data_IF_404937111473
#
_entry.id   IF_404937111473
#
_cell.length_a   1.000
_cell.length_b   1.000
_cell.length_c   1.000
_cell.angle_alpha   90.00
_cell.angle_beta   90.00
_cell.angle_gamma   90.00
#
_symmetry.space_group_name_H-M   'P 1'
#
loop_
_entity.id
_entity.type
_entity.pdbx_description
1 polymer ?
#
# COMPACT_ATOMS: atom_id res chain seq x y z
N UNK A 1 1.19 9.04 20.67
CA UNK A 1 1.44 8.35 19.78
C UNK A 1 0.95 8.67 18.75
N UNK A 2 1.73 9.29 17.27
CA UNK A 2 1.32 9.62 16.27
C UNK A 2 0.14 8.33 15.63
N UNK A 3 -1.08 8.59 14.89
CA UNK A 3 -1.83 8.15 14.31
C UNK A 3 -2.00 8.93 12.90
N UNK A 4 -2.02 8.62 11.78
CA UNK A 4 -2.40 8.84 10.95
C UNK A 4 -2.88 8.09 9.79
N UNK A 5 -4.16 8.72 8.94
CA UNK A 5 -4.73 7.70 8.21
C UNK A 5 -5.67 6.56 8.54
N UNK A 6 -5.95 6.60 10.12
CA UNK A 6 -6.10 5.35 10.97
C UNK A 6 -4.81 4.18 11.29
N UNK A 7 -4.06 4.93 10.69
CA UNK A 7 -2.71 3.85 10.90
C UNK A 7 -1.42 4.04 12.34
N UNK A 8 -1.72 3.42 13.45
CA UNK A 8 -0.82 3.43 14.39
C UNK A 8 0.79 3.41 13.35
N UNK A 9 1.86 4.62 13.84
CA UNK A 9 2.70 5.10 13.75
C UNK A 9 3.64 4.39 14.26
N UNK A 10 4.95 3.36 14.02
CA UNK A 10 5.65 2.96 15.19
C UNK A 10 6.87 4.14 15.75
N UNK A 11 6.69 4.24 16.83
CA UNK A 11 7.41 5.50 17.74
C UNK A 11 9.50 5.54 17.66
N UNK A 12 9.59 4.27 17.21
CA UNK A 12 11.33 4.31 17.43
C UNK A 12 11.66 4.65 16.09
N UNK A 13 10.91 4.47 14.74
CA UNK A 13 11.44 4.96 13.56
C UNK A 13 11.43 6.19 13.31
N UNK A 14 12.18 6.55 12.33
CA UNK A 14 12.12 8.28 11.99
C UNK A 14 10.84 8.62 11.12
N UNK A 15 10.60 9.78 10.83
CA UNK A 15 9.24 9.66 10.73
C UNK A 15 9.12 9.47 9.27
N UNK A 16 9.98 9.67 8.58
CA UNK A 16 10.22 9.64 7.18
C UNK A 16 9.91 8.24 6.74
N UNK A 17 10.40 7.16 7.76
CA UNK A 17 10.19 5.16 7.64
C UNK A 17 8.57 5.33 8.60
N UNK A 18 8.54 6.14 9.37
CA UNK A 18 6.91 5.67 10.16
C UNK A 18 5.89 5.98 9.20
N UNK A 19 5.89 7.06 8.36
CA UNK A 19 4.77 7.41 7.20
C UNK A 19 4.61 6.31 5.84
N UNK A 20 5.78 5.24 5.83
CA UNK A 20 5.79 4.58 4.26
C UNK A 20 4.87 3.07 4.93
N UNK A 21 4.57 2.93 6.45
CA UNK A 21 3.55 2.00 6.85
C UNK A 21 2.02 2.50 6.57
N UNK A 22 1.95 3.45 5.80
CA UNK A 22 0.24 3.74 5.75
C UNK A 22 0.58 3.55 3.95
N UNK A 23 -0.77 2.37 3.70
CA UNK A 23 -0.85 2.05 2.67
C UNK A 23 -0.63 3.02 1.66
N UNK A 24 -0.90 2.85 0.45
CA UNK A 24 -0.41 3.93 -0.44
C UNK A 24 0.44 5.18 -0.53
N UNK A 25 1.37 5.21 0.85
CA UNK A 25 2.83 5.86 1.18
C UNK A 25 3.94 4.85 0.84
N UNK A 26 4.94 5.58 -0.47
CA UNK A 26 6.47 4.71 0.07
C UNK A 26 7.18 5.85 0.28
N UNK A 27 8.61 5.38 0.43
CA UNK A 27 9.78 6.29 0.73
C UNK A 27 9.02 7.90 -0.06
N UNK A 28 9.14 7.60 -1.34
CA UNK A 28 9.24 8.94 -2.16
C UNK A 28 7.86 9.59 -2.02
N UNK A 29 7.26 9.14 -1.46
CA UNK A 29 5.83 10.39 -1.24
C UNK A 29 6.22 10.73 0.29
N UNK A 30 6.46 9.80 1.12
CA UNK A 30 6.79 10.11 2.31
C UNK A 30 7.64 11.27 2.54
N UNK A 31 8.99 11.50 1.84
CA UNK A 31 9.44 12.80 1.67
C UNK A 31 8.86 13.83 1.48
N UNK A 32 8.27 13.74 0.01
CA UNK A 32 7.46 14.76 -0.33
C UNK A 32 6.47 15.74 0.53
N UNK A 33 5.54 14.69 1.04
CA UNK A 33 4.71 15.10 2.38
C UNK A 33 5.23 15.97 3.30
N UNK A 34 6.69 15.55 3.78
CA UNK A 34 7.51 16.13 5.07
C UNK A 34 8.02 16.94 4.71
N UNK A 35 8.11 17.48 3.07
CA UNK A 35 9.02 18.88 2.74
C UNK A 35 7.60 19.73 2.48
N UNK A 36 6.33 19.30 2.49
CA UNK A 36 5.13 20.31 1.99
C UNK A 36 4.38 20.78 3.98
N UNK A 37 5.05 19.84 5.02
CA UNK A 37 4.12 19.82 5.92
C UNK A 37 5.85 20.56 6.91
N UNK A 38 7.02 20.98 6.30
CA UNK A 38 7.41 21.27 7.04
C UNK A 38 8.39 20.96 8.18
N UNK A 39 8.15 19.56 8.20
CA UNK A 39 8.74 18.70 9.33
C UNK A 39 9.97 18.10 8.60
N UNK A 40 10.99 17.78 9.65
CA UNK A 40 12.43 17.64 9.44
C UNK A 40 11.85 15.81 9.39
N UNK A 41 12.49 15.49 8.46
CA UNK A 41 12.30 13.64 8.32
C UNK A 41 12.97 12.77 9.00
N UNK A 42 14.09 13.22 9.64
CA UNK A 42 14.78 12.68 10.80
C UNK A 42 14.38 12.72 12.30
N UNK A 43 13.25 12.94 12.45
CA UNK A 43 12.25 13.16 13.60
C UNK A 43 12.22 11.85 13.52
N UNK A 44 12.13 11.23 15.09
CA UNK A 44 11.44 10.59 15.08
C UNK A 44 9.90 10.16 15.49
N UNK A 45 9.05 9.23 15.48
CA UNK A 45 7.75 9.41 15.60
C UNK A 45 7.48 9.83 16.72
N UNK A 46 7.56 9.28 17.70
CA UNK A 46 7.50 9.52 19.56
C UNK A 46 8.06 11.14 19.76
N UNK A 47 9.14 11.90 18.88
CA UNK A 47 9.68 13.36 19.06
C UNK A 47 8.25 14.31 18.19
N UNK A 48 7.86 13.72 17.45
CA UNK A 48 6.23 14.85 16.96
C UNK A 48 5.39 15.49 17.84
N UNK A 49 5.68 16.79 17.47
CA UNK A 49 5.21 17.81 18.26
C UNK A 49 3.07 17.69 17.07
N UNK A 50 2.23 17.84 18.00
CA UNK A 50 0.86 17.68 17.62
C UNK A 50 0.99 19.05 16.41
N UNK A 51 1.16 19.53 16.43
CA UNK A 51 1.42 20.68 15.12
C UNK A 51 2.19 20.30 13.90
N UNK A 52 2.74 19.56 14.30
CA UNK A 52 4.03 18.67 13.00
C UNK A 52 2.70 17.34 12.74
N UNK A 53 2.37 16.95 13.66
CA UNK A 53 1.48 15.93 12.86
C UNK A 53 0.21 16.22 12.27
N UNK A 54 -0.50 17.37 12.90
CA UNK A 54 -1.41 18.05 12.14
C UNK A 54 -0.75 18.70 10.62
N UNK A 55 -0.01 18.96 10.96
CA UNK A 55 0.63 19.85 9.08
C UNK A 55 0.85 18.70 8.70
N UNK A 56 1.48 17.30 8.55
CA UNK A 56 1.29 16.19 7.82
C UNK A 56 -0.01 15.10 7.39
N UNK A 57 -0.67 15.89 8.05
CA UNK A 57 -2.14 15.49 8.13
C UNK A 57 -2.67 16.29 6.68
N UNK A 58 -2.48 17.50 7.09
CA UNK A 58 -2.99 18.66 5.47
C UNK A 58 -2.23 18.09 4.49
N UNK A 59 -0.96 17.84 4.45
CA UNK A 59 -0.30 17.78 3.45
C UNK A 59 -0.53 16.32 2.48
N UNK A 60 -1.45 15.13 3.71
CA UNK A 60 -1.76 14.11 3.19
C UNK A 60 -2.68 14.47 1.92
N UNK A 61 -3.80 15.07 2.55
CA UNK A 61 -5.33 15.36 2.14
C UNK A 61 -5.28 15.18 0.78
N UNK A 62 -4.31 15.51 0.33
CA UNK A 62 -4.37 15.05 -1.53
C UNK A 62 -3.99 14.34 -2.26
N UNK A 63 -3.37 12.93 -1.17
CA UNK A 63 -3.28 11.27 -1.54
C UNK A 63 -4.29 10.69 -1.04
N UNK A 64 -4.80 9.28 -2.26
CA UNK A 64 -5.41 8.47 -1.45
C UNK A 64 -4.73 7.21 -0.90
N UNK A 65 -5.10 7.03 0.60
CA UNK A 65 -4.30 6.51 1.24
C UNK A 65 -5.25 5.32 1.70
N UNK A 66 -4.81 4.26 2.43
CA UNK A 66 -5.27 3.18 3.13
C UNK A 66 -7.08 2.99 2.26
N UNK A 67 -7.86 2.98 3.28
CA UNK A 67 -9.12 2.63 2.64
C UNK A 67 -9.58 2.68 1.30
N UNK A 68 -9.58 4.29 1.08
CA UNK A 68 -9.83 5.11 0.13
C UNK A 68 -9.17 4.87 -1.34
N UNK A 69 -7.73 4.20 -0.77
CA UNK A 69 -6.78 3.24 -2.10
C UNK A 69 -6.80 1.79 -3.26
N UNK A 70 -7.41 1.41 -1.26
CA UNK A 70 -7.77 -0.06 -1.43
C UNK A 70 -9.39 -0.61 -2.41
N UNK A 71 -9.89 0.92 -1.81
CA UNK A 71 -11.84 1.21 -3.02
C UNK A 71 -11.08 1.17 -3.74
N UNK A 72 -10.46 1.93 -4.27
CA UNK A 72 -10.03 2.59 -5.68
C UNK A 72 -9.56 1.47 -6.36
N UNK A 73 -8.60 0.99 -5.96
CA UNK A 73 -7.59 -0.57 -6.55
C UNK A 73 -8.67 -1.66 -7.30
N UNK A 74 -9.85 -1.58 -5.66
CA UNK A 74 -10.58 -2.74 -6.11
C UNK A 74 -11.59 -2.40 -7.60
N UNK A 75 -12.17 -1.12 -7.29
CA UNK A 75 -13.24 -0.63 -8.23
C UNK A 75 -12.56 -1.28 -9.84
N UNK A 76 -10.85 -0.55 -9.71
CA UNK A 76 -10.29 -0.74 -10.90
C UNK A 76 -10.27 -1.66 -11.49
N UNK A 77 -10.00 -3.17 -10.78
CA UNK A 77 -10.20 -4.19 -10.80
C UNK A 77 -11.30 -4.77 -11.65
N UNK A 78 -12.38 -4.15 -10.71
CA UNK A 78 -13.48 -4.36 -10.88
C UNK A 78 -14.03 -4.26 -12.85
N UNK A 79 -13.89 -3.04 -13.01
CA UNK A 79 -13.76 -2.25 -14.14
C UNK A 79 -13.36 -3.80 -15.14
N UNK A 80 -12.06 -3.42 -15.14
CA UNK A 80 -11.29 -4.19 -16.30
C UNK A 80 -12.04 -5.54 -16.36
N UNK A 81 -12.59 -6.66 -15.28
CA UNK A 81 -13.00 -7.52 -15.24
C UNK A 81 -14.27 -7.82 -16.47
N UNK A 82 -15.22 -6.43 -15.72
CA UNK A 82 -16.57 -6.00 -16.61
C UNK A 82 -16.26 -5.90 -18.19
N UNK A 83 -15.15 -5.12 -18.29
CA UNK A 83 -14.69 -4.83 -19.96
C UNK A 83 -14.70 -6.10 -20.27
N UNK A 84 -13.60 -6.81 -19.77
CA UNK A 84 -13.33 -8.31 -20.74
C UNK A 84 -12.41 -8.05 -21.41
N UNK A 85 -11.52 -6.83 -20.98
CA UNK A 85 -10.58 -7.12 -21.46
C UNK A 85 -9.52 -8.33 -20.76
N UNK A 86 -8.18 -8.38 -21.49
CA UNK A 86 -7.37 -9.44 -21.21
C UNK A 86 -6.80 -9.37 -19.60
N UNK A 87 -6.62 -7.63 -18.98
CA UNK A 87 -5.90 -7.79 -17.94
C UNK A 87 -7.11 -8.20 -17.10
N UNK A 88 -8.27 -7.75 -17.30
CA UNK A 88 -9.42 -8.13 -16.51
C UNK A 88 -9.68 -9.43 -16.44
N UNK A 89 -9.62 -10.68 -17.50
CA UNK A 89 -9.79 -11.71 -17.36
C UNK A 89 -8.37 -12.69 -16.52
N UNK A 90 -7.10 -12.24 -16.23
CA UNK A 90 -6.18 -12.48 -15.66
C UNK A 90 -6.27 -12.54 -13.96
N UNK A 91 -6.80 -10.95 -13.58
CA UNK A 91 -7.54 -10.59 -12.52
C UNK A 91 -8.03 -12.04 -11.77
N UNK A 92 -8.88 -12.10 -13.10
CA UNK A 92 -10.70 -13.37 -12.91
C UNK A 92 -9.96 -14.75 -12.58
N UNK A 93 -9.03 -14.80 -12.68
CA UNK A 93 -7.90 -16.11 -12.82
C UNK A 93 -7.27 -16.13 -11.72
N UNK A 94 -6.56 -15.13 -11.04
CA UNK A 94 -5.79 -15.23 -10.27
C UNK A 94 -4.23 -15.24 -11.02
N UNK A 95 -4.10 -14.83 -12.05
CA UNK A 95 -2.76 -15.27 -12.76
C UNK A 95 -1.98 -13.51 -13.05
N UNK A 96 -0.73 -13.51 -13.70
CA UNK A 96 0.09 -12.10 -13.41
C UNK A 96 -0.79 -11.50 -14.88
N UNK A 97 -0.87 -10.66 -14.83
CA UNK A 97 -1.43 -9.38 -15.69
C UNK A 97 -0.19 -8.96 -16.44
N UNK A 98 1.28 -8.66 -15.88
CA UNK A 98 2.58 -8.48 -16.94
C UNK A 98 3.07 -9.09 -17.50
N UNK A 99 2.37 -10.55 -18.34
CA UNK A 99 3.02 -10.87 -19.31
C UNK A 99 4.08 -12.08 -18.69
N UNK A 100 4.09 -12.14 -17.56
CA UNK A 100 4.98 -13.03 -16.83
C UNK A 100 4.78 -14.50 -17.17
N UNK A 101 5.43 -15.57 -16.68
CA UNK A 101 5.39 -17.06 -16.77
C UNK A 101 4.65 -17.07 -15.62
N UNK A 102 3.94 -18.57 -15.62
CA UNK A 102 3.05 -18.87 -14.31
C UNK A 102 3.37 -20.23 -14.41
N UNK A 103 4.43 -21.03 -15.68
CA UNK A 103 4.90 -22.41 -14.89
C UNK A 103 6.22 -22.74 -14.01
N UNK A 104 6.56 -21.70 -13.82
CA UNK A 104 7.86 -21.14 -12.45
C UNK A 104 6.62 -21.09 -11.44
N UNK A 105 7.43 -19.71 -11.61
CA UNK A 105 7.21 -18.54 -10.17
C UNK A 105 5.62 -18.21 -10.34
N UNK A 106 5.39 -17.35 -10.11
CA UNK A 106 4.49 -16.73 -10.03
C UNK A 106 3.36 -16.36 -8.81
N UNK A 107 4.29 -16.73 -7.09
CA UNK A 107 3.48 -17.23 -6.32
C UNK A 107 3.12 -15.82 -5.36
N UNK A 108 3.18 -14.45 -5.96
CA UNK A 108 2.56 -13.16 -5.61
C UNK A 108 0.87 -13.70 -6.09
N UNK A 109 1.07 -14.02 -6.94
CA UNK A 109 -0.87 -14.02 -7.93
C UNK A 109 -1.52 -15.41 -7.09
N UNK A 110 -0.43 -16.12 -7.56
CA UNK A 110 -1.20 -17.55 -7.47
C UNK A 110 -0.78 -18.13 -6.02
N UNK A 111 -0.35 -17.29 -5.09
CA UNK A 111 -0.20 -17.63 -3.60
C UNK A 111 0.91 -18.83 -3.72
N UNK A 112 0.98 -18.94 -2.35
CA UNK A 112 2.04 -20.61 -1.55
C UNK A 112 2.01 -21.41 -2.54
N UNK A 113 2.44 -21.81 -3.00
CA UNK A 113 2.40 -23.70 -3.30
C UNK A 113 1.43 -24.71 -2.37
N UNK A 114 0.65 -25.16 -2.94
CA UNK A 114 -0.44 -26.10 -2.28
C UNK A 114 0.06 -27.38 -2.34
N UNK A 115 -0.09 -27.58 -0.90
CA UNK A 115 0.65 -29.76 -0.51
C UNK A 115 -0.55 -30.20 -1.06
N UNK A 116 0.02 -31.15 -2.12
CA UNK A 116 -1.15 -31.97 -2.48
C UNK A 116 -1.26 -32.63 -1.55
N UNK A 117 -2.60 -33.00 -1.38
CA UNK A 117 -3.02 -34.15 -0.50
C UNK A 117 -2.53 -35.35 -0.43
N UNK A 118 -2.12 -36.73 0.11
CA UNK A 118 -2.29 -38.15 -0.22
C UNK A 118 -3.60 -38.95 -0.38
N UNK A 119 -4.75 -38.05 -0.27
CA UNK A 119 -5.86 -38.57 0.04
C UNK A 119 -6.65 -38.70 -1.44
N UNK A 120 -5.97 -37.56 -2.31
CA UNK A 120 -6.43 -37.15 -3.58
C UNK A 120 -6.20 -38.07 -4.26
N UNK A 121 -4.86 -39.13 -4.11
CA UNK A 121 -4.40 -39.95 -4.77
C UNK A 121 -5.86 -41.40 -5.52
#
# INVERSE_FOLDING_TARGET
MARIAGVDLPREKRVEIGLTYVYGIGLTSSQKILKEAGVNPDTRVKDLTDDEVNNIRKAMEGYKVEGDLRREVALNIKRLTEIGCYRGLRHRRGLPVRGQRTKTNARTRKGPRKLVSKSKK
#
